data_IF_061720496350
#
_entry.id   IF_061720496350
#
_cell.length_a   1.000
_cell.length_b   1.000
_cell.length_c   1.000
_cell.angle_alpha   90.00
_cell.angle_beta   90.00
_cell.angle_gamma   90.00
#
_symmetry.space_group_name_H-M   'P 1'
#
loop_
_entity.id
_entity.type
_entity.pdbx_description
1 polymer ?
#
# COMPACT_ATOMS: atom_id res chain seq x y z
N UNK A 1 4.12 -6.91 -0.59
CA UNK A 1 4.71 -7.73 -2.23
C UNK A 1 2.66 -7.98 -2.44
N UNK A 2 1.64 -8.26 -2.06
CA UNK A 2 0.48 -8.09 -2.64
C UNK A 2 -0.23 -6.89 -3.66
N UNK A 3 0.14 -5.39 -2.71
CA UNK A 3 0.05 -4.91 -3.26
C UNK A 3 0.33 -4.16 -4.32
N UNK A 4 1.97 -4.57 -4.93
CA UNK A 4 2.08 -4.40 -5.97
C UNK A 4 1.53 -5.49 -6.52
N UNK A 5 1.12 -6.81 -7.06
CA UNK A 5 0.79 -7.66 -7.70
C UNK A 5 -0.45 -7.27 -8.21
N UNK A 6 -1.20 -6.69 -7.26
CA UNK A 6 -2.78 -5.95 -7.69
C UNK A 6 -2.79 -4.86 -8.62
N UNK A 7 -2.04 -3.91 -8.53
CA UNK A 7 -1.30 -2.68 -9.07
C UNK A 7 -1.24 -3.00 -10.40
N UNK A 8 0.07 -4.30 -10.54
CA UNK A 8 0.78 -4.17 -11.74
C UNK A 8 -0.52 -5.16 -12.70
N UNK A 9 -1.16 -6.23 -12.05
CA UNK A 9 -2.29 -6.61 -12.91
C UNK A 9 -3.31 -5.36 -13.42
N UNK A 10 -3.73 -4.77 -12.56
CA UNK A 10 -5.06 -3.80 -12.97
C UNK A 10 -4.55 -2.66 -13.61
N UNK A 11 -3.08 -1.81 -14.24
CA UNK A 11 -2.23 -0.99 -15.23
C UNK A 11 -1.97 -2.09 -16.47
N UNK A 12 -1.81 -3.31 -16.52
CA UNK A 12 -1.23 -4.47 -17.27
C UNK A 12 0.17 -4.00 -17.59
N UNK A 13 0.88 -3.86 -16.30
CA UNK A 13 2.19 -3.50 -16.67
C UNK A 13 3.20 -4.88 -15.23
N UNK A 14 4.58 -5.04 -15.62
CA UNK A 14 5.20 -5.62 -15.23
C UNK A 14 5.67 -5.55 -14.23
N UNK A 15 5.48 -5.91 -13.07
CA UNK A 15 5.49 -5.70 -11.55
C UNK A 15 6.93 -5.08 -10.94
N UNK A 16 8.11 -5.39 -11.87
CA UNK A 16 9.03 -5.05 -11.76
C UNK A 16 9.84 -3.80 -12.55
N UNK A 17 8.73 -3.40 -13.17
CA UNK A 17 8.61 -1.60 -13.73
C UNK A 17 8.02 -0.91 -12.94
N UNK A 18 7.07 -1.36 -11.88
CA UNK A 18 6.63 -0.43 -10.88
C UNK A 18 7.91 -0.70 -9.34
N UNK A 19 8.00 -1.14 -9.37
CA UNK A 19 8.98 -1.36 -7.78
C UNK A 19 9.76 -2.79 -7.80
N UNK A 20 10.75 -2.66 -7.39
CA UNK A 20 11.83 -4.19 -6.83
C UNK A 20 11.47 -4.22 -5.86
N UNK A 21 12.21 -5.40 -5.17
CA UNK A 21 11.57 -6.14 -3.35
C UNK A 21 12.81 -5.23 -3.15
N UNK A 22 13.70 -5.02 -2.86
CA UNK A 22 14.65 -3.86 -2.19
C UNK A 22 13.90 -2.56 -1.47
N UNK A 23 13.48 -2.13 -2.95
CA UNK A 23 12.70 -1.01 -3.17
C UNK A 23 11.72 -1.03 -1.47
N UNK A 24 11.27 -2.27 -1.61
CA UNK A 24 9.48 -2.04 -0.65
C UNK A 24 10.31 -2.39 0.34
N UNK A 25 11.51 -3.40 0.34
CA UNK A 25 11.75 -3.78 2.16
C UNK A 25 12.55 -2.23 2.46
N UNK A 26 13.13 -1.20 1.48
CA UNK A 26 13.45 -0.27 2.33
C UNK A 26 12.66 0.64 2.68
N UNK A 27 11.52 0.59 1.77
CA UNK A 27 10.26 1.40 2.05
C UNK A 27 9.44 1.17 3.69
N UNK A 28 9.39 -0.43 3.67
CA UNK A 28 9.10 -0.80 4.70
C UNK A 28 10.25 -0.29 6.20
N UNK A 29 11.14 -0.31 5.84
CA UNK A 29 12.01 0.07 6.95
C UNK A 29 12.35 1.60 7.36
N UNK A 30 11.32 2.39 6.59
CA UNK A 30 11.14 3.89 6.65
C UNK A 30 12.02 4.95 6.16
N UNK A 31 12.81 4.02 4.67
CA UNK A 31 13.45 5.49 3.39
C UNK A 31 12.23 5.38 2.52
N UNK A 32 12.47 6.74 2.46
CA UNK A 32 11.68 7.31 2.09
C UNK A 32 12.49 8.63 0.79
N UNK A 33 13.45 8.75 0.99
CA UNK A 33 14.65 9.11 -0.69
C UNK A 33 14.80 8.16 -1.23
N UNK A 34 15.00 8.31 -2.73
CA UNK A 34 16.01 7.73 -3.57
C UNK A 34 15.72 6.48 -3.84
N UNK A 35 14.03 6.40 -3.68
CA UNK A 35 13.24 5.41 -4.16
C UNK A 35 12.54 5.95 -5.36
N UNK A 36 12.49 5.19 -6.69
CA UNK A 36 12.40 4.85 -7.84
C UNK A 36 10.95 5.10 -8.54
N UNK A 37 10.52 4.25 -7.12
CA UNK A 37 9.13 4.24 -7.07
C UNK A 37 7.94 5.29 -6.30
N UNK A 38 8.72 6.49 -5.88
CA UNK A 38 8.14 7.41 -5.11
C UNK A 38 8.63 8.67 -6.38
N UNK A 39 8.82 8.29 -7.03
CA UNK A 39 9.37 9.44 -7.84
C UNK A 39 8.40 9.21 -9.79
N UNK A 40 8.11 10.43 -10.11
CA UNK A 40 7.53 10.36 -11.72
C UNK A 40 6.20 9.44 -11.73
N UNK A 41 5.68 8.95 -13.00
CA UNK A 41 4.67 7.82 -13.07
C UNK A 41 4.37 7.66 -12.11
N UNK A 42 5.33 6.40 -11.45
CA UNK A 42 5.48 5.06 -10.58
C UNK A 42 4.57 5.58 -9.24
N UNK A 43 5.25 7.02 -8.63
CA UNK A 43 4.36 7.35 -7.93
C UNK A 43 3.17 7.08 -7.72
N UNK A 44 2.83 7.67 -8.52
CA UNK A 44 0.86 7.87 -8.96
C UNK A 44 0.13 6.57 -9.32
N UNK A 45 1.30 5.31 -9.90
CA UNK A 45 0.57 4.46 -10.22
C UNK A 45 0.61 2.78 -8.96
N UNK A 46 1.18 3.65 -8.20
CA UNK A 46 2.03 2.75 -7.14
C UNK A 46 2.43 3.40 -5.73
N UNK A 47 3.75 3.75 -5.92
CA UNK A 47 4.43 4.68 -4.65
C UNK A 47 3.35 5.21 -3.82
N UNK A 48 2.39 5.94 -4.22
CA UNK A 48 1.61 6.40 -3.24
C UNK A 48 0.33 5.66 -2.07
N UNK A 49 0.08 4.64 -2.84
CA UNK A 49 -0.38 3.44 -1.96
C UNK A 49 0.53 2.69 -1.44
N UNK A 50 1.68 2.60 -2.02
CA UNK A 50 2.28 1.68 -0.94
C UNK A 50 2.78 2.50 0.33
N UNK A 51 3.21 3.99 0.25
CA UNK A 51 3.83 4.51 1.33
C UNK A 51 2.12 4.45 2.24
N UNK A 52 0.66 5.22 1.52
CA UNK A 52 -0.30 4.73 2.59
C UNK A 52 -0.46 3.23 3.35
N UNK A 53 -0.14 2.64 2.50
CA UNK A 53 -0.11 1.21 3.28
C UNK A 53 1.10 1.00 4.25
N UNK A 54 2.33 1.63 4.28
CA UNK A 54 3.56 1.42 5.27
C UNK A 54 2.86 2.25 6.24
N UNK A 55 2.38 3.48 5.94
CA UNK A 55 1.97 4.74 7.14
C UNK A 55 0.53 3.91 7.50
N UNK A 56 -0.06 2.77 7.54
CA UNK A 56 -0.97 2.58 8.53
C UNK A 56 -2.26 3.38 8.20
N UNK A 57 -2.32 4.05 6.85
CA UNK A 57 -3.77 4.22 6.04
C UNK A 57 -4.21 3.38 5.14
N UNK A 58 -3.66 2.19 5.01
CA UNK A 58 -4.11 1.85 3.50
C UNK A 58 -3.88 -0.01 4.24
N UNK A 59 -5.33 -0.72 4.27
CA UNK A 59 -5.29 -1.87 4.24
C UNK A 59 -5.66 -3.00 3.53
N UNK A 60 -5.53 -4.50 3.82
CA UNK A 60 -6.17 -5.49 3.10
C UNK A 60 -7.19 -6.42 4.15
N UNK A 61 -8.27 -6.22 3.68
CA UNK A 61 -9.17 -6.64 4.66
C UNK A 61 -9.88 -7.80 3.11
N UNK A 62 -10.37 -9.22 4.07
CA UNK A 62 -11.54 -10.21 3.04
C UNK A 62 -12.31 -10.10 3.54
N UNK A 63 -13.22 -10.08 2.45
CA UNK A 63 -14.89 -9.19 3.04
C UNK A 63 -15.58 -10.96 2.24
N UNK A 64 -15.99 -11.62 2.80
CA UNK A 64 -16.99 -12.79 2.38
C UNK A 64 -15.97 -13.84 1.19
N UNK A 65 -14.66 -14.18 1.55
CA UNK A 65 -13.42 -14.24 0.74
C UNK A 65 -12.91 -13.85 -0.39
N UNK A 66 -13.17 -12.49 -0.48
CA UNK A 66 -12.66 -11.75 -1.57
C UNK A 66 -11.96 -10.69 -0.92
N UNK A 67 -10.54 -10.58 -1.46
CA UNK A 67 -9.62 -9.46 -0.85
C UNK A 67 -10.61 -8.21 -1.38
N UNK A 68 -10.02 -6.71 -0.39
CA UNK A 68 -10.51 -5.86 -0.87
C UNK A 68 -9.39 -4.70 -0.32
N UNK A 69 -9.34 -3.84 -0.58
CA UNK A 69 -8.63 -2.89 -0.69
C UNK A 69 -9.59 -1.33 0.67
N UNK A 70 -8.86 -1.37 1.62
CA UNK A 70 -9.62 -0.65 2.73
C UNK A 70 -8.75 0.91 2.65
N UNK A 71 -9.26 2.26 2.89
CA UNK A 71 -8.73 3.40 3.65
C UNK A 71 -9.03 2.53 5.08
N UNK A 72 -8.07 3.16 6.17
CA UNK A 72 -7.81 3.36 7.05
C UNK A 72 -8.24 4.50 7.65
N UNK A 73 -9.63 4.74 7.72
CA UNK A 73 -10.23 5.88 8.20
C UNK A 73 -10.06 5.76 9.73
N UNK A 74 -9.49 6.64 10.96
CA UNK A 74 -8.67 6.27 12.01
C UNK A 74 -10.12 5.70 12.26
N UNK A 75 -10.59 4.64 12.60
CA UNK A 75 -11.65 4.12 13.73
C UNK A 75 -11.18 4.49 15.49
N UNK A 76 -11.43 5.69 15.53
CA UNK A 76 -11.31 5.79 17.18
C UNK A 76 -12.33 4.86 17.43
N UNK A 77 -11.15 4.16 18.47
CA UNK A 77 -11.44 3.20 19.77
C UNK A 77 -12.93 3.64 20.02
N UNK A 78 -14.47 2.86 19.82
CA UNK A 78 -15.42 2.98 20.32
C UNK A 78 -15.05 2.64 21.72
N UNK A 79 -15.13 3.67 22.86
CA UNK A 79 -15.01 3.53 24.22
C UNK A 79 -16.23 2.58 24.61
N UNK A 80 -15.97 1.43 25.36
CA UNK A 80 -17.06 0.89 25.68
C UNK A 80 -17.84 1.57 26.68
N UNK A 81 -19.46 1.84 26.40
CA UNK A 81 -20.74 2.86 27.07
C UNK A 81 -21.11 1.75 28.32
N UNK A 82 -20.34 2.16 29.59
CA UNK A 82 -20.12 1.81 30.51
C UNK A 82 -21.34 2.51 30.78
N UNK A 83 -23.06 2.09 30.65
CA UNK A 83 -24.11 2.19 30.94
C UNK A 83 -24.67 1.52 32.37
#
# INVERSE_FOLDING_TARGET
KLLLKIRAREIDVAARLLARSEELEQLAAGVRKGLPMLEGWRFGQFGRDALDLVEGKLAFAVVSGRLKMTRVDGVVAAAPNIG
#
